data_IF_289276079464
#
_entry.id   IF_289276079464
#
_cell.length_a   1.000
_cell.length_b   1.000
_cell.length_c   1.000
_cell.angle_alpha   90.00
_cell.angle_beta   90.00
_cell.angle_gamma   90.00
#
_symmetry.space_group_name_H-M   'P 1'
#
loop_
_entity.id
_entity.type
_entity.pdbx_description
1 polymer ?
#
# COMPACT_ATOMS: atom_id res chain seq x y z
N UNK A 1 -44.10 22.84 -51.80
CA UNK A 1 -42.83 22.71 -50.83
C UNK A 1 -41.80 21.74 -51.47
N UNK A 2 -40.63 22.99 -51.00
CA UNK A 2 -39.33 22.71 -51.85
C UNK A 2 -38.27 22.28 -50.65
N UNK A 3 -37.72 20.97 -51.14
CA UNK A 3 -36.39 20.15 -50.31
C UNK A 3 -35.07 21.19 -50.66
N UNK A 4 -34.52 21.65 -49.93
CA UNK A 4 -33.15 21.80 -50.23
C UNK A 4 -32.30 21.81 -49.35
N UNK A 5 -31.31 20.38 -50.17
CA UNK A 5 -29.92 19.75 -49.31
C UNK A 5 -29.70 21.08 -49.18
N UNK A 6 -28.50 21.04 -47.82
CA UNK A 6 -27.24 22.18 -47.78
C UNK A 6 -26.81 21.00 -46.59
N UNK A 7 -25.80 20.65 -46.34
CA UNK A 7 -24.36 21.09 -47.42
C UNK A 7 -22.94 20.34 -46.15
N UNK A 8 -22.61 19.50 -46.63
CA UNK A 8 -21.63 18.79 -46.00
C UNK A 8 -20.35 19.46 -46.26
N UNK A 9 -19.87 19.91 -45.24
CA UNK A 9 -18.36 21.19 -45.84
C UNK A 9 -17.53 20.31 -44.40
N UNK A 10 -16.71 19.30 -44.79
CA UNK A 10 -15.45 18.60 -44.06
C UNK A 10 -14.33 19.72 -44.34
N UNK A 11 -13.04 19.72 -42.87
CA UNK A 11 -12.26 20.58 -43.79
C UNK A 11 -11.67 21.64 -42.37
N UNK A 12 -11.19 22.27 -41.94
CA UNK A 12 -9.19 21.75 -42.01
C UNK A 12 -9.01 21.75 -40.44
N UNK A 13 -8.33 20.71 -39.83
CA UNK A 13 -7.44 20.90 -38.62
C UNK A 13 -6.80 22.01 -38.32
N UNK A 14 -6.54 22.25 -37.28
CA UNK A 14 -5.50 23.49 -35.91
C UNK A 14 -5.68 22.89 -34.72
N UNK A 15 -4.13 22.96 -34.35
CA UNK A 15 -4.12 22.05 -33.11
C UNK A 15 -4.26 22.50 -31.85
N UNK A 16 -4.31 21.99 -30.75
CA UNK A 16 -3.91 22.22 -29.18
C UNK A 16 -3.61 23.39 -28.81
N UNK A 17 -4.35 23.62 -27.81
CA UNK A 17 -4.31 24.95 -26.87
C UNK A 17 -5.21 24.26 -25.50
N UNK A 18 -4.23 24.36 -24.05
CA UNK A 18 -4.12 23.87 -23.04
C UNK A 18 -5.39 24.23 -21.89
N UNK A 19 -5.78 23.98 -21.23
CA UNK A 19 -7.19 23.78 -20.12
C UNK A 19 -7.23 25.18 -19.70
N UNK A 20 -8.50 25.20 -19.35
CA UNK A 20 -9.17 26.09 -17.86
C UNK A 20 -9.99 25.49 -17.51
N UNK A 21 -10.59 24.61 -16.23
CA UNK A 21 -11.24 25.05 -15.02
C UNK A 21 -12.72 25.04 -15.61
N UNK A 22 -13.72 23.80 -15.70
CA UNK A 22 -14.80 23.68 -14.95
C UNK A 22 -15.05 22.56 -14.49
N UNK A 23 -14.87 22.47 -13.27
CA UNK A 23 -16.41 22.29 -12.14
C UNK A 23 -16.95 21.15 -12.60
N UNK A 24 -16.51 19.95 -12.24
CA UNK A 24 -17.59 19.11 -12.24
C UNK A 24 -18.16 19.11 -10.74
N UNK A 25 -19.36 19.82 -10.76
CA UNK A 25 -20.08 19.84 -9.26
C UNK A 25 -21.65 19.18 -10.30
N UNK A 26 -21.52 17.62 -9.83
CA UNK A 26 -22.61 17.35 -10.75
C UNK A 26 -23.16 16.46 -9.11
N UNK A 27 -24.11 16.07 -8.98
CA UNK A 27 -24.23 14.99 -7.68
C UNK A 27 -24.22 13.53 -7.35
N UNK A 28 -23.04 13.60 -7.66
CA UNK A 28 -22.19 11.83 -8.40
C UNK A 28 -21.22 11.88 -6.81
N UNK A 29 -21.42 10.55 -6.90
CA UNK A 29 -20.39 9.83 -5.84
C UNK A 29 -19.19 10.41 -6.38
N UNK A 30 -18.26 10.91 -5.22
CA UNK A 30 -16.67 11.17 -5.99
C UNK A 30 -16.01 10.00 -6.48
N UNK A 31 -15.61 9.93 -7.52
CA UNK A 31 -14.22 8.77 -7.72
C UNK A 31 -13.92 8.27 -7.09
N UNK A 32 -12.94 8.81 -5.85
CA UNK A 32 -12.54 7.91 -4.52
C UNK A 32 -13.50 7.61 -3.60
N UNK A 33 -14.94 8.15 -3.81
CA UNK A 33 -15.94 6.94 -2.88
C UNK A 33 -16.47 5.88 -3.64
N UNK A 34 -16.73 5.68 -5.24
CA UNK A 34 -16.67 4.30 -5.77
C UNK A 34 -15.39 3.92 -6.13
N UNK A 35 -13.98 4.00 -6.06
CA UNK A 35 -13.37 3.20 -5.56
C UNK A 35 -12.40 2.91 -4.62
N UNK A 36 -13.18 3.83 -3.48
CA UNK A 36 -13.13 3.48 -1.91
C UNK A 36 -14.01 2.08 -1.77
N UNK A 37 -15.25 2.20 -2.47
CA UNK A 37 -16.00 0.98 -1.87
C UNK A 37 -15.46 -0.36 -2.47
N UNK A 38 -14.80 -0.03 -3.57
CA UNK A 38 -14.62 -1.45 -4.37
C UNK A 38 -13.18 -1.51 -4.03
N UNK A 39 -12.36 -1.03 -3.21
CA UNK A 39 -10.94 -1.28 -2.50
C UNK A 39 -11.13 -1.85 -1.32
N UNK A 40 -12.23 -1.56 -0.74
CA UNK A 40 -12.57 -2.32 0.46
C UNK A 40 -13.25 -3.37 0.23
N UNK A 41 -14.07 -3.43 -0.43
CA UNK A 41 -14.71 -4.83 -0.71
C UNK A 41 -13.17 -6.53 -1.64
N UNK A 42 -12.70 -5.28 -2.42
CA UNK A 42 -11.40 -6.18 -2.86
C UNK A 42 -10.48 -6.67 -1.11
N UNK A 43 -10.35 -5.58 -0.47
CA UNK A 43 -9.20 -6.11 0.47
C UNK A 43 -9.98 -6.99 1.63
N UNK A 44 -11.45 -7.17 1.28
CA UNK A 44 -11.97 -8.11 2.25
C UNK A 44 -12.44 -9.35 1.77
N UNK A 45 -12.33 -9.63 0.33
CA UNK A 45 -11.98 -10.80 -0.02
C UNK A 45 -9.89 -11.24 0.14
N UNK A 46 -9.33 -10.58 0.42
CA UNK A 46 -7.80 -10.71 0.51
C UNK A 46 -7.15 -10.52 -0.49
N UNK A 47 -7.54 -9.38 -1.83
CA UNK A 47 -6.53 -9.00 -2.61
C UNK A 47 -5.20 -8.28 -1.72
N UNK A 48 -4.22 -8.86 -2.07
CA UNK A 48 -3.04 -8.09 -1.30
C UNK A 48 -2.72 -6.64 -1.99
N UNK A 49 -3.19 -6.05 -2.87
CA UNK A 49 -3.10 -5.28 -3.65
C UNK A 49 -3.71 -4.12 -3.79
N UNK A 50 -5.05 -4.74 -2.84
CA UNK A 50 -6.26 -4.02 -2.65
C UNK A 50 -5.97 -3.30 -0.86
N UNK A 51 -5.18 -4.24 -0.55
CA UNK A 51 -4.87 -4.00 0.56
C UNK A 51 -3.97 -3.26 1.15
N UNK A 52 -2.96 -3.00 0.30
CA UNK A 52 -1.71 -2.66 -0.19
C UNK A 52 -2.03 -0.87 -0.24
N UNK A 53 -3.27 -1.05 -1.04
CA UNK A 53 -3.74 0.53 -1.64
C UNK A 53 -4.55 1.37 -0.37
N UNK A 54 -5.61 0.50 0.26
CA UNK A 54 -5.92 0.94 1.47
C UNK A 54 -5.08 1.50 2.23
N UNK A 55 -3.81 0.95 2.35
CA UNK A 55 -3.10 1.43 3.39
C UNK A 55 -2.12 2.28 3.36
N UNK A 56 -2.30 3.03 1.17
CA UNK A 56 -1.67 3.67 1.05
C UNK A 56 -2.26 5.76 1.32
N UNK A 57 -3.71 4.87 1.06
CA UNK A 57 -5.09 5.92 1.15
C UNK A 57 -5.33 6.36 2.63
N UNK A 58 -4.89 5.63 3.93
CA UNK A 58 -5.28 5.58 5.01
C UNK A 58 -3.74 6.34 5.98
N UNK A 59 -2.76 5.92 4.92
CA UNK A 59 -1.86 6.58 5.33
C UNK A 59 -1.23 8.61 4.89
N UNK A 60 -1.87 8.48 3.70
CA UNK A 60 -1.68 9.44 3.05
C UNK A 60 -3.45 9.69 2.27
N UNK A 61 -4.29 10.24 2.93
CA UNK A 61 -5.52 10.92 2.32
C UNK A 61 -5.31 11.55 1.19
N UNK A 62 -5.77 11.39 -0.17
CA UNK A 62 -6.11 12.79 -0.99
C UNK A 62 -6.55 13.81 -0.63
N UNK A 63 -6.41 14.88 -1.06
CA UNK A 63 -7.17 16.31 0.07
C UNK A 63 -9.20 16.29 -0.34
N UNK A 64 -8.95 15.93 -1.30
CA UNK A 64 -10.28 15.60 -2.06
C UNK A 64 -11.41 14.78 -1.64
N UNK A 65 -11.23 13.78 -0.46
CA UNK A 65 -11.89 12.59 -0.11
C UNK A 65 -12.26 12.72 1.34
N UNK A 66 -13.17 12.36 1.48
CA UNK A 66 -13.92 12.31 2.83
C UNK A 66 -12.83 11.51 4.07
N UNK A 67 -12.02 10.58 3.67
CA UNK A 67 -10.78 9.74 4.71
C UNK A 67 -9.93 11.02 5.06
N UNK A 68 -10.08 10.19 6.71
CA UNK A 68 -9.09 10.91 6.88
C UNK A 68 -7.75 9.62 7.35
N UNK A 69 -6.40 10.74 7.71
CA UNK A 69 -5.25 10.12 7.64
C UNK A 69 -5.16 9.16 9.03
N UNK A 70 -5.62 7.54 8.79
CA UNK A 70 -5.17 7.29 10.13
C UNK A 70 -3.85 6.26 10.31
N UNK A 71 -3.23 6.30 10.83
CA UNK A 71 -1.62 5.47 10.73
C UNK A 71 -1.51 3.71 11.39
N UNK A 72 -2.64 3.77 12.75
CA UNK A 72 -3.01 2.47 12.68
C UNK A 72 -3.73 1.49 11.74
N UNK A 73 -4.36 2.13 11.07
CA UNK A 73 -5.32 1.64 10.12
C UNK A 73 -4.37 1.21 8.92
N UNK A 74 -3.87 2.06 8.67
CA UNK A 74 -2.67 2.29 7.74
C UNK A 74 -1.76 0.53 7.54
N UNK A 75 -1.40 0.85 8.63
CA UNK A 75 -0.57 -0.57 9.42
C UNK A 75 -1.35 -2.12 9.26
N UNK A 76 -2.36 -2.10 9.72
CA UNK A 76 -3.37 -2.99 9.55
C UNK A 76 -3.51 -3.66 8.26
N UNK A 77 -3.86 -2.73 7.39
CA UNK A 77 -3.77 -3.33 5.99
C UNK A 77 -2.57 -3.54 5.04
N UNK A 78 -1.47 -2.86 5.53
CA UNK A 78 -0.08 -3.26 5.13
C UNK A 78 -0.07 -4.52 5.89
N UNK A 79 0.28 -5.11 7.36
CA UNK A 79 -0.06 -6.41 7.69
C UNK A 79 -0.66 -7.31 6.72
N UNK A 80 -1.90 -6.63 6.63
CA UNK A 80 -2.85 -8.03 5.95
C UNK A 80 -2.18 -8.37 4.43
N UNK A 81 -1.57 -7.28 3.64
CA UNK A 81 -1.08 -7.26 2.65
C UNK A 81 0.28 -8.09 2.36
N UNK A 82 1.39 -7.97 3.49
CA UNK A 82 2.36 -8.39 3.86
C UNK A 82 2.51 -9.56 4.26
N UNK A 83 1.48 -10.72 4.92
CA UNK A 83 1.63 -11.25 5.10
C UNK A 83 1.05 -12.49 4.12
N UNK A 84 0.45 -12.03 2.97
CA UNK A 84 0.24 -12.27 1.76
C UNK A 84 1.21 -12.33 0.00
N UNK A 85 2.16 -12.02 1.45
CA UNK A 85 3.98 -11.88 0.58
C UNK A 85 3.72 -10.36 -0.40
N UNK A 86 2.72 -9.06 0.10
CA UNK A 86 3.37 -8.20 -1.12
C UNK A 86 4.46 -7.35 -0.72
N UNK A 87 5.25 -7.79 -1.53
CA UNK A 87 6.77 -7.03 -1.14
C UNK A 87 6.12 -5.24 -0.57
N UNK A 88 5.56 -4.42 -1.50
CA UNK A 88 5.54 -3.08 -1.11
C UNK A 88 4.85 -3.04 0.41
N UNK A 89 3.98 -4.03 0.75
CA UNK A 89 3.45 -3.42 2.22
C UNK A 89 4.28 -4.10 3.59
N UNK A 90 5.88 -5.28 2.96
CA UNK A 90 6.49 -5.80 3.79
C UNK A 90 7.12 -4.37 3.76
N UNK A 91 7.84 -3.47 2.98
CA UNK A 91 8.69 -2.58 3.14
C UNK A 91 8.03 -1.82 4.13
N UNK A 92 6.74 -1.16 3.87
CA UNK A 92 6.27 -0.30 4.08
C UNK A 92 5.82 -0.30 5.62
N UNK A 93 5.34 -1.52 6.35
CA UNK A 93 5.40 -2.31 7.21
C UNK A 93 6.82 -1.71 8.30
N UNK A 94 7.64 -2.09 7.56
CA UNK A 94 9.04 -2.31 8.16
C UNK A 94 9.63 -0.61 8.31
N UNK A 95 9.52 0.45 6.97
CA UNK A 95 9.22 1.66 8.28
C UNK A 95 8.38 1.95 8.54
N UNK A 96 7.48 1.58 9.58
CA UNK A 96 6.47 2.23 10.25
C UNK A 96 6.62 1.63 11.32
N UNK A 97 7.32 0.02 11.65
CA UNK A 97 7.81 0.13 12.86
C UNK A 97 9.33 0.43 13.53
N UNK A 98 9.79 0.76 11.93
CA UNK A 98 11.39 1.83 12.06
C UNK A 98 11.13 3.29 12.98
N UNK A 99 9.89 3.72 12.44
CA UNK A 99 9.68 5.33 12.72
C UNK A 99 8.80 5.04 13.56
N UNK A 100 8.28 4.09 14.87
CA UNK A 100 6.99 4.45 15.41
C UNK A 100 5.40 4.75 15.06
N UNK A 101 5.52 5.04 13.78
CA UNK A 101 4.61 5.52 13.20
C UNK A 101 3.48 4.13 12.70
N UNK A 102 2.21 4.82 13.10
CA UNK A 102 1.16 4.00 13.89
C UNK A 102 0.81 2.66 14.62
N UNK A 103 2.56 2.50 14.75
CA UNK A 103 2.93 1.05 15.57
C UNK A 103 3.41 1.72 16.54
N UNK A 104 3.99 0.86 17.70
CA UNK A 104 5.00 1.15 18.55
C UNK A 104 6.49 0.78 17.90
N UNK A 105 7.27 1.72 18.14
CA UNK A 105 8.66 1.76 17.39
C UNK A 105 9.53 0.26 17.86
N UNK A 106 10.20 -0.42 16.69
CA UNK A 106 10.75 -1.52 17.31
C UNK A 106 11.70 -2.18 15.92
N UNK A 107 12.77 -2.47 15.98
CA UNK A 107 13.69 -1.70 15.23
C UNK A 107 13.89 -3.60 14.79
N UNK A 108 13.67 -4.15 15.60
CA UNK A 108 13.70 -5.35 15.79
C UNK A 108 12.37 -5.94 14.76
N UNK A 109 11.32 -5.44 14.88
CA UNK A 109 9.95 -5.66 13.76
C UNK A 109 10.32 -5.47 12.55
N UNK A 110 11.43 -4.23 12.19
CA UNK A 110 11.29 -3.20 11.42
C UNK A 110 12.60 -4.59 10.82
N UNK A 111 13.39 -5.00 11.70
CA UNK A 111 14.69 -5.81 10.82
C UNK A 111 13.23 -7.05 9.89
N UNK A 112 12.62 -7.95 10.65
CA UNK A 112 12.02 -8.99 9.76
C UNK A 112 11.44 -8.41 8.71
N UNK A 113 10.24 -7.56 8.96
CA UNK A 113 9.66 -7.06 7.55
C UNK A 113 10.64 -6.63 6.24
N UNK A 114 11.92 -5.95 6.65
CA UNK A 114 12.57 -5.61 5.66
C UNK A 114 13.23 -6.71 5.25
N UNK A 115 13.75 -7.62 6.08
CA UNK A 115 14.18 -9.31 5.36
C UNK A 115 13.43 -9.85 4.71
N UNK A 116 12.05 -9.89 4.66
CA UNK A 116 10.93 -10.21 3.68
C UNK A 116 10.61 -9.43 2.73
N UNK A 117 10.57 -8.10 2.96
CA UNK A 117 10.78 -7.05 1.49
C UNK A 117 12.03 -7.56 0.56
N UNK A 118 13.36 -8.01 0.97
CA UNK A 118 14.38 -8.48 0.47
C UNK A 118 14.48 -9.58 -0.40
N UNK A 119 14.02 -10.43 0.30
CA UNK A 119 14.01 -11.79 -0.04
C UNK A 119 12.77 -12.56 -1.16
N UNK A 120 11.59 -11.11 -0.96
CA UNK A 120 10.69 -11.06 -1.75
C UNK A 120 10.57 -11.84 -3.41
N UNK A 121 10.11 -12.58 -4.10
CA UNK A 121 10.29 -12.79 -5.40
C UNK A 121 9.79 -12.11 -6.29
N UNK A 122 8.79 -10.57 -5.73
CA UNK A 122 8.53 -10.29 -6.99
C UNK A 122 9.36 -9.16 -7.82
N UNK A 123 9.11 -9.43 -9.28
CA UNK A 123 9.56 -8.65 -10.12
C UNK A 123 9.49 -6.93 -9.95
N UNK A 124 8.50 -6.82 -10.02
CA UNK A 124 7.82 -5.47 -9.73
C UNK A 124 8.54 -4.26 -8.73
N UNK A 125 8.88 -5.16 -7.72
CA UNK A 125 9.28 -4.90 -6.74
C UNK A 125 10.86 -4.57 -6.46
N UNK A 126 11.49 -4.65 -8.07
CA UNK A 126 13.60 -4.07 -7.79
C UNK A 126 13.73 -2.69 -6.68
N UNK A 127 12.97 -2.09 -6.63
CA UNK A 127 13.20 -0.56 -6.03
C UNK A 127 13.32 -1.22 -4.50
N UNK A 128 12.04 -1.74 -3.69
CA UNK A 128 11.89 -2.56 -2.82
C UNK A 128 12.68 -3.19 -2.24
N UNK A 129 13.27 -3.98 -3.07
CA UNK A 129 14.23 -5.17 -2.50
C UNK A 129 15.39 -4.23 -2.13
N UNK A 130 15.96 -3.41 -3.34
CA UNK A 130 17.15 -2.44 -3.19
C UNK A 130 17.14 -1.59 -1.43
N UNK A 131 15.57 -0.86 -1.41
CA UNK A 131 16.00 0.37 -0.24
C UNK A 131 15.95 -0.94 0.96
N UNK A 132 15.07 -1.78 0.84
CA UNK A 132 15.21 -3.15 2.30
C UNK A 132 16.42 -3.57 2.91
N UNK A 133 17.22 -3.52 1.80
CA UNK A 133 18.55 -4.11 1.96
C UNK A 133 19.73 -3.04 2.84
N UNK A 134 19.20 -2.16 2.04
CA UNK A 134 19.61 -0.92 2.44
C UNK A 134 19.85 -0.51 3.77
N UNK A 135 18.23 -0.21 4.16
CA UNK A 135 17.75 0.12 5.80
C UNK A 135 17.75 -1.30 6.98
N UNK A 136 18.26 -2.59 6.62
CA UNK A 136 18.68 -3.85 7.15
C UNK A 136 20.58 -3.78 7.59
N UNK A 137 21.23 -3.08 6.64
CA UNK A 137 22.66 -2.94 7.10
C UNK A 137 22.61 -1.94 8.21
N UNK A 138 21.96 -0.68 7.92
CA UNK A 138 21.84 0.15 9.45
C UNK A 138 21.26 -0.15 11.04
N UNK A 139 19.62 -1.43 10.65
CA UNK A 139 19.87 -2.21 11.08
C UNK A 139 20.36 -2.85 12.46
N UNK A 140 20.82 -3.87 11.07
CA UNK A 140 22.07 -4.87 11.66
C UNK A 140 23.18 -4.64 12.54
N UNK A 141 23.18 -3.27 12.29
CA UNK A 141 24.61 -2.76 13.01
C UNK A 141 23.86 -1.93 14.38
N UNK A 142 22.76 -1.87 14.88
CA UNK A 142 22.13 -1.56 15.41
C UNK A 142 21.69 -2.08 16.74
N UNK A 143 21.61 -3.39 16.16
CA UNK A 143 20.69 -4.45 16.80
C UNK A 143 21.69 -5.06 17.98
N UNK A 144 21.02 -5.56 19.40
CA UNK A 144 21.79 -6.49 20.13
C UNK A 144 21.79 -8.13 19.56
N UNK A 145 22.81 -8.69 20.43
CA UNK A 145 22.79 -10.33 19.65
C UNK A 145 21.13 -10.91 19.79
N UNK A 146 20.46 -10.55 21.05
CA UNK A 146 19.08 -11.21 21.45
C UNK A 146 17.98 -10.73 20.81
N UNK A 147 17.77 -9.30 20.31
CA UNK A 147 17.47 -8.57 19.54
C UNK A 147 17.12 -9.53 18.09
N UNK A 148 18.71 -9.35 17.79
CA UNK A 148 18.70 -10.49 16.25
C UNK A 148 17.88 -11.99 16.42
N UNK A 149 18.53 -12.48 17.29
CA UNK A 149 17.94 -13.85 17.74
C UNK A 149 16.08 -13.84 17.88
N UNK A 150 15.76 -12.78 18.21
CA UNK A 150 14.19 -12.96 18.23
C UNK A 150 13.93 -12.38 17.08
N UNK A 151 14.18 -11.35 15.96
CA UNK A 151 13.85 -11.12 14.92
C UNK A 151 14.08 -12.44 13.64
N UNK A 152 14.83 -13.27 14.17
CA UNK A 152 14.90 -14.25 13.48
C UNK A 152 13.74 -15.74 13.76
N UNK A 153 13.23 -15.64 15.33
CA UNK A 153 12.29 -16.34 15.69
C UNK A 153 10.86 -15.77 14.70
N UNK A 154 10.80 -14.71 15.18
CA UNK A 154 9.77 -13.90 14.33
C UNK A 154 9.63 -14.10 12.54
N UNK A 155 10.86 -13.84 12.35
CA UNK A 155 10.90 -14.24 10.37
C UNK A 155 10.40 -15.54 10.22
N UNK A 156 11.10 -16.71 10.89
CA UNK A 156 10.76 -18.02 10.56
C UNK A 156 9.52 -18.24 11.00
N UNK A 157 8.42 -17.56 11.68
CA UNK A 157 7.25 -17.69 12.10
C UNK A 157 6.05 -17.06 11.07
N UNK A 158 6.49 -16.00 10.99
CA UNK A 158 5.99 -14.87 9.84
C UNK A 158 5.80 -15.78 8.01
N UNK A 159 7.68 -16.18 7.93
CA UNK A 159 7.34 -16.68 6.76
C UNK A 159 6.66 -18.49 6.99
N UNK A 160 6.51 -19.18 7.73
CA UNK A 160 5.56 -19.69 7.97
C UNK A 160 4.51 -19.90 7.92
N UNK A 161 3.82 -18.76 8.49
CA UNK A 161 2.22 -18.08 7.74
C UNK A 161 2.36 -17.55 6.59
N UNK A 162 3.48 -16.98 5.74
CA UNK A 162 3.06 -16.70 4.42
C UNK A 162 2.94 -18.09 3.36
N UNK A 163 4.26 -19.05 3.65
CA UNK A 163 4.10 -19.92 3.14
C UNK A 163 3.04 -21.07 3.16
N UNK A 164 2.44 -21.43 4.36
CA UNK A 164 1.03 -21.98 4.91
C UNK A 164 0.10 -21.18 4.26
N UNK A 165 -0.13 -20.21 4.45
CA UNK A 165 -1.40 -19.41 3.84
C UNK A 165 -2.31 -19.15 4.73
N UNK A 166 -1.18 -19.35 6.31
CA UNK A 166 -2.88 -19.55 7.42
C UNK A 166 -2.66 -17.73 8.14
N UNK A 167 -3.51 -17.25 7.15
CA UNK A 167 -3.13 -15.82 7.57
C UNK A 167 -4.03 -15.39 9.00
N UNK A 168 -5.10 -16.81 9.56
CA UNK A 168 -5.79 -16.48 10.39
C UNK A 168 -4.97 -16.75 11.48
N UNK A 169 -3.65 -17.06 11.55
CA UNK A 169 -2.99 -16.80 13.02
C UNK A 169 -2.18 -15.64 13.55
N UNK A 170 -2.13 -14.97 11.97
CA UNK A 170 -1.47 -13.84 11.62
C UNK A 170 -1.68 -12.68 12.47
N UNK A 171 -1.03 -11.77 12.99
CA UNK A 171 -1.87 -10.63 14.05
C UNK A 171 -0.45 -9.76 14.30
N UNK A 172 -0.39 -8.30 14.53
CA UNK A 172 0.11 -7.50 14.71
C UNK A 172 0.86 -7.82 16.32
N UNK A 173 2.25 -7.81 16.19
CA UNK A 173 2.33 -8.05 17.23
C UNK A 173 2.26 -7.49 18.46
N UNK A 174 1.95 -5.91 18.69
CA UNK A 174 2.12 -5.08 19.06
C UNK A 174 0.58 -4.22 19.59
N UNK A 175 -0.57 -5.36 19.01
CA UNK A 175 -2.09 -4.83 19.24
C UNK A 175 -2.55 -5.58 20.61
N UNK A 176 -1.93 -5.91 21.76
CA UNK A 176 -1.95 -6.75 22.69
C UNK A 176 -1.12 -6.11 23.80
N UNK A 177 -1.98 -4.86 24.12
CA UNK A 177 -1.42 -4.05 24.93
C UNK A 177 -3.41 -3.95 25.82
#
# INVERSE_FOLDING_TARGET
MTVRLIGILCLIVGSFAFASSNSYRQGGTSIYFTQLGHLKHQAELGDPNAQFLLGNLYLSPPSDTSVRQNLPKAAEYYFQAAVRDHAGAQYNLGVMYFRGTGVAESKMMASVWFTLAANNQSPVAKNVKKNAQTSLIDLNATLSSDEKQQAKQWLDTISKWIREQNYRLARLPELNS
#
